data_IF_107169498706
#
_entry.id   IF_107169498706
#
_cell.length_a   1.000
_cell.length_b   1.000
_cell.length_c   1.000
_cell.angle_alpha   90.00
_cell.angle_beta   90.00
_cell.angle_gamma   90.00
#
_symmetry.space_group_name_H-M   'P 1'
#
loop_
_entity.id
_entity.type
_entity.pdbx_description
1 polymer ?
#
# COMPACT_ATOMS: atom_id res chain seq x y z
N UNK A 1 -29.38 33.03 30.24
CA UNK A 1 -28.47 32.92 28.70
C UNK A 1 -29.44 33.74 27.52
N UNK A 2 -28.40 34.84 26.91
CA UNK A 2 -29.11 35.43 26.17
C UNK A 2 -28.00 34.52 24.81
N UNK A 3 -29.09 34.62 23.81
CA UNK A 3 -28.75 34.40 22.23
C UNK A 3 -28.24 35.83 21.52
N UNK A 4 -27.27 35.52 21.09
CA UNK A 4 -26.66 37.05 20.61
C UNK A 4 -26.76 36.50 19.12
N UNK A 5 -26.83 35.72 18.53
CA UNK A 5 -27.56 35.29 17.10
C UNK A 5 -27.16 33.85 16.75
N UNK A 6 -27.59 33.14 15.58
CA UNK A 6 -28.09 31.76 14.96
C UNK A 6 -27.12 32.41 13.72
N UNK A 7 -26.61 31.25 13.47
CA UNK A 7 -25.80 31.15 12.40
C UNK A 7 -26.26 29.57 11.63
N UNK A 8 -26.45 30.06 10.52
CA UNK A 8 -26.52 28.50 9.82
C UNK A 8 -25.75 28.59 8.53
N UNK A 9 -25.77 27.36 7.72
CA UNK A 9 -24.69 27.44 6.72
C UNK A 9 -26.27 27.50 5.37
N UNK A 10 -25.88 28.11 4.66
CA UNK A 10 -26.85 28.04 2.99
C UNK A 10 -25.64 28.00 2.28
N UNK A 11 -26.30 26.50 1.59
CA UNK A 11 -25.70 25.84 0.83
C UNK A 11 -26.12 26.46 -0.49
N UNK A 12 -24.88 26.55 -1.66
CA UNK A 12 -25.02 27.15 -2.83
C UNK A 12 -25.84 26.38 -3.58
N UNK A 13 -26.40 26.58 -4.72
CA UNK A 13 -27.26 26.29 -5.46
C UNK A 13 -26.51 25.45 -6.57
N UNK A 14 -26.61 23.94 -7.08
CA UNK A 14 -25.95 22.99 -7.68
C UNK A 14 -26.10 22.96 -9.06
N UNK A 15 -25.28 24.24 -9.61
CA UNK A 15 -25.63 25.26 -10.76
C UNK A 15 -24.12 25.01 -11.73
N UNK A 16 -24.15 25.42 -12.90
CA UNK A 16 -22.80 25.89 -13.86
C UNK A 16 -21.98 26.95 -12.89
N UNK A 17 -22.61 27.20 -12.31
CA UNK A 17 -21.61 28.47 -11.52
C UNK A 17 -20.83 27.93 -10.49
N UNK A 18 -21.88 26.86 -9.60
CA UNK A 18 -20.97 25.66 -8.77
C UNK A 18 -20.12 25.07 -9.60
N UNK A 19 -20.34 24.48 -10.53
CA UNK A 19 -18.99 23.63 -11.10
C UNK A 19 -18.00 24.96 -11.34
N UNK A 20 -17.93 25.56 -11.69
CA UNK A 20 -16.89 26.63 -12.15
C UNK A 20 -16.40 27.19 -11.03
N UNK A 21 -16.94 27.18 -9.80
CA UNK A 21 -16.32 28.00 -8.84
C UNK A 21 -15.18 26.39 -8.00
N UNK A 22 -16.19 25.51 -8.06
CA UNK A 22 -15.33 23.90 -7.32
C UNK A 22 -14.63 23.31 -8.48
N UNK A 23 -14.02 23.33 -9.71
CA UNK A 23 -13.81 22.61 -10.37
C UNK A 23 -13.34 23.69 -11.62
N UNK A 24 -12.66 22.88 -12.44
CA UNK A 24 -12.05 23.42 -13.91
C UNK A 24 -13.22 23.26 -15.15
N UNK A 25 -14.50 23.20 -15.20
CA UNK A 25 -15.91 23.13 -15.45
C UNK A 25 -16.27 23.61 -16.12
N UNK A 26 -16.57 24.32 -16.79
CA UNK A 26 -17.47 25.81 -17.28
C UNK A 26 -18.78 25.33 -17.00
N UNK A 27 -19.10 23.79 -17.22
CA UNK A 27 -20.67 23.46 -16.84
C UNK A 27 -20.67 22.58 -16.16
N UNK A 28 -22.07 22.26 -15.01
CA UNK A 28 -22.34 21.02 -14.43
C UNK A 28 -22.49 19.66 -14.70
N UNK A 29 -22.72 19.64 -16.33
CA UNK A 29 -22.77 18.88 -17.06
C UNK A 29 -21.37 17.81 -16.85
N UNK A 30 -20.29 18.61 -17.33
CA UNK A 30 -19.28 18.11 -17.57
C UNK A 30 -18.69 17.55 -16.25
N UNK A 31 -18.72 18.45 -14.98
CA UNK A 31 -18.19 18.02 -13.85
C UNK A 31 -19.14 16.87 -13.29
N UNK A 32 -20.05 16.89 -13.51
CA UNK A 32 -21.16 15.39 -13.14
C UNK A 32 -20.47 14.41 -14.28
N UNK A 33 -20.18 14.15 -15.66
CA UNK A 33 -19.06 13.18 -16.05
C UNK A 33 -18.24 13.01 -15.84
N UNK A 34 -16.92 13.75 -15.02
CA UNK A 34 -16.36 13.59 -14.71
C UNK A 34 -15.96 13.33 -13.35
N UNK A 35 -16.71 13.61 -12.64
CA UNK A 35 -17.18 12.68 -11.01
C UNK A 35 -17.46 11.39 -11.18
N UNK A 36 -18.10 11.13 -12.35
CA UNK A 36 -19.14 9.56 -12.69
C UNK A 36 -17.42 8.68 -13.10
N UNK A 37 -16.92 9.40 -14.17
CA UNK A 37 -15.70 8.51 -14.53
C UNK A 37 -14.86 8.56 -13.19
N UNK A 38 -14.34 9.25 -12.57
CA UNK A 38 -13.50 9.16 -11.49
C UNK A 38 -13.94 8.36 -10.78
N UNK A 39 -15.27 7.96 -10.09
CA UNK A 39 -15.53 7.14 -9.19
C UNK A 39 -15.77 6.02 -10.20
N UNK A 40 -16.19 5.73 -11.14
CA UNK A 40 -16.24 4.71 -11.93
C UNK A 40 -15.06 3.58 -12.25
N UNK A 41 -13.32 4.67 -12.40
CA UNK A 41 -12.21 4.09 -12.42
C UNK A 41 -12.31 3.87 -11.13
N UNK A 42 -11.99 4.32 -9.71
CA UNK A 42 -12.15 4.57 -8.68
C UNK A 42 -12.50 2.99 -8.18
N UNK A 43 -13.95 2.42 -8.36
CA UNK A 43 -14.27 1.82 -8.10
C UNK A 43 -13.71 -0.10 -9.05
N UNK A 44 -13.65 0.46 -9.94
CA UNK A 44 -13.08 -1.14 -10.77
C UNK A 44 -11.71 -0.89 -10.59
N UNK A 45 -10.54 -0.13 -9.87
CA UNK A 45 -9.60 -0.39 -9.30
C UNK A 45 -9.47 -0.75 -7.97
N UNK A 46 -10.61 -0.13 -6.93
CA UNK A 46 -11.00 -1.18 -5.65
C UNK A 46 -11.48 -2.33 -5.89
N UNK A 47 -12.19 -2.75 -6.87
CA UNK A 47 -12.77 -4.23 -7.34
C UNK A 47 -11.30 -5.13 -7.37
N UNK A 48 -11.01 -4.72 -8.79
CA UNK A 48 -9.23 -5.26 -8.89
C UNK A 48 -8.19 -5.57 -7.72
N UNK A 49 -8.61 -4.66 -6.78
CA UNK A 49 -7.86 -4.64 -5.71
C UNK A 49 -8.11 -5.74 -4.81
N UNK A 50 -9.63 -5.72 -4.71
CA UNK A 50 -10.23 -6.63 -3.54
C UNK A 50 -9.87 -8.16 -4.52
N UNK A 51 -10.14 -8.49 -5.59
CA UNK A 51 -9.85 -9.41 -6.53
C UNK A 51 -8.76 -10.27 -6.11
N UNK A 52 -7.30 -9.19 -6.54
CA UNK A 52 -6.06 -9.57 -6.60
C UNK A 52 -5.77 -9.91 -4.72
N UNK A 53 -6.74 -9.40 -3.75
CA UNK A 53 -6.03 -9.75 -2.32
C UNK A 53 -6.72 -10.86 -2.10
N UNK A 54 -8.03 -11.49 -2.34
CA UNK A 54 -8.34 -12.66 -2.28
C UNK A 54 -8.11 -13.76 -3.09
N UNK A 55 -7.44 -13.54 -4.38
CA UNK A 55 -6.54 -14.25 -5.22
C UNK A 55 -5.13 -15.36 -4.31
N UNK A 56 -4.74 -13.81 -3.68
CA UNK A 56 -3.54 -14.09 -3.22
C UNK A 56 -3.83 -14.90 -1.69
N UNK A 57 -4.77 -14.68 -1.00
CA UNK A 57 -5.49 -15.02 0.18
C UNK A 57 -5.20 -16.70 0.08
N UNK A 58 -6.37 -17.04 -0.81
CA UNK A 58 -6.67 -18.14 -1.55
C UNK A 58 -5.54 -19.34 -1.52
N UNK A 59 -4.40 -18.49 -2.34
CA UNK A 59 -3.20 -19.44 -2.59
C UNK A 59 -2.41 -19.44 -1.43
N UNK A 60 -2.34 -18.47 -0.28
CA UNK A 60 -1.01 -18.51 1.06
C UNK A 60 -2.15 -19.71 1.55
N UNK A 61 -3.65 -19.50 2.19
CA UNK A 61 -4.57 -20.71 2.41
C UNK A 61 -4.11 -22.02 2.31
N UNK A 62 -4.40 -22.09 0.65
CA UNK A 62 -3.76 -23.71 0.28
C UNK A 62 -2.49 -24.16 0.00
N UNK A 63 -1.28 -23.13 0.82
CA UNK A 63 -0.09 -23.68 0.77
C UNK A 63 0.32 -23.86 2.50
N UNK A 64 1.11 -25.62 2.10
CA UNK A 64 1.65 -25.59 2.97
C UNK A 64 3.12 -25.90 3.41
N UNK A 65 3.50 -24.75 4.15
CA UNK A 65 5.01 -23.94 4.88
C UNK A 65 5.09 -24.70 6.27
N UNK A 66 6.23 -25.16 6.56
CA UNK A 66 6.80 -25.03 8.13
C UNK A 66 7.55 -23.49 8.25
N UNK A 67 7.24 -22.78 8.64
CA UNK A 67 7.55 -21.50 9.05
C UNK A 67 8.19 -21.82 10.81
N UNK A 68 9.80 -21.57 10.52
CA UNK A 68 10.91 -21.36 11.94
C UNK A 68 10.24 -19.92 12.62
N UNK A 69 10.35 -20.51 13.91
CA UNK A 69 9.77 -19.29 14.80
C UNK A 69 10.72 -18.02 14.46
N UNK A 70 11.61 -18.48 14.72
CA UNK A 70 12.79 -16.81 14.43
C UNK A 70 12.26 -16.26 13.16
N UNK A 71 11.76 -17.01 11.93
CA UNK A 71 11.39 -16.16 11.04
C UNK A 71 10.05 -14.95 11.07
N UNK A 72 9.30 -15.64 12.16
CA UNK A 72 8.15 -15.24 12.98
C UNK A 72 8.52 -13.72 13.83
N UNK A 73 9.85 -14.13 14.59
CA UNK A 73 10.27 -13.18 15.58
C UNK A 73 10.77 -11.87 15.06
N UNK A 74 11.43 -11.96 13.78
CA UNK A 74 11.87 -10.96 13.20
C UNK A 74 10.84 -10.12 12.33
N UNK A 75 9.59 -10.62 11.74
CA UNK A 75 8.85 -9.85 11.20
C UNK A 75 8.06 -9.46 12.15
N UNK A 76 7.78 -9.50 13.68
CA UNK A 76 7.48 -8.84 14.50
C UNK A 76 7.88 -7.71 14.94
N UNK A 77 9.24 -8.09 15.17
CA UNK A 77 10.42 -6.54 15.68
C UNK A 77 10.09 -5.75 14.04
N UNK A 78 10.26 -6.41 12.67
CA UNK A 78 9.69 -5.16 11.41
C UNK A 78 8.66 -4.47 11.80
N UNK A 79 7.81 -5.48 11.73
CA UNK A 79 5.91 -4.47 12.13
C UNK A 79 5.93 -3.62 13.32
N UNK A 80 6.75 -3.91 14.43
CA UNK A 80 6.75 -3.01 15.62
C UNK A 80 7.81 -1.57 14.71
N UNK A 81 9.11 -1.79 14.47
CA UNK A 81 9.78 -0.74 13.85
C UNK A 81 9.34 0.16 12.83
N UNK A 82 8.26 -0.63 11.90
CA UNK A 82 7.56 0.12 11.22
C UNK A 82 6.52 1.28 12.23
N UNK A 83 5.96 0.41 13.13
CA UNK A 83 4.71 1.18 13.78
C UNK A 83 5.81 2.24 14.56
N UNK A 84 6.81 2.15 15.19
CA UNK A 84 7.75 2.84 15.53
C UNK A 84 7.87 4.32 15.30
N UNK A 85 8.66 4.09 13.72
CA UNK A 85 8.53 4.85 12.68
C UNK A 85 7.83 6.20 12.46
N UNK A 86 6.22 5.40 12.70
CA UNK A 86 5.22 5.92 12.01
C UNK A 86 4.90 6.95 13.71
N UNK A 87 5.34 6.27 14.56
CA UNK A 87 4.93 7.32 15.88
C UNK A 87 5.85 8.05 16.41
N UNK A 88 6.99 8.39 15.58
CA UNK A 88 8.57 9.28 16.07
C UNK A 88 8.12 10.69 14.70
N UNK A 89 6.84 10.17 13.95
CA UNK A 89 6.98 11.73 13.47
C UNK A 89 5.75 12.25 14.34
N UNK A 90 4.72 11.87 15.50
CA UNK A 90 4.11 12.52 16.02
C UNK A 90 5.16 12.73 17.45
N UNK A 91 6.27 12.60 17.70
CA UNK A 91 6.82 12.52 18.46
C UNK A 91 6.58 11.35 19.86
N UNK A 92 5.84 10.43 19.84
CA UNK A 92 5.53 9.54 20.88
C UNK A 92 6.55 7.81 20.15
N UNK A 93 6.92 7.41 21.36
CA UNK A 93 7.62 6.14 21.23
C UNK A 93 6.17 5.02 21.09
N UNK A 94 7.05 3.58 21.17
CA UNK A 94 6.05 2.53 21.01
C UNK A 94 5.71 2.15 22.78
N UNK A 95 6.76 2.72 23.50
CA UNK A 95 6.68 2.55 24.95
C UNK A 95 4.95 3.47 25.31
N UNK A 96 5.48 4.48 24.49
CA UNK A 96 3.85 5.87 24.94
C UNK A 96 2.80 4.95 24.73
N UNK A 97 2.60 4.55 23.45
CA UNK A 97 1.55 4.05 22.43
C UNK A 97 1.12 2.94 23.78
N UNK A 98 2.18 1.89 23.74
CA UNK A 98 2.23 0.98 24.99
C UNK A 98 1.33 1.09 25.91
N UNK A 99 1.31 1.81 26.56
CA UNK A 99 1.13 2.31 28.24
C UNK A 99 -0.32 3.21 27.65
N UNK A 100 -0.63 4.11 26.86
CA UNK A 100 -1.91 5.22 26.35
C UNK A 100 -2.78 3.27 26.06
N UNK A 101 -2.20 2.13 25.57
CA UNK A 101 -3.42 1.44 25.39
C UNK A 101 -3.64 0.20 26.49
N UNK A 102 -2.86 0.60 27.82
CA UNK A 102 -3.00 -0.31 28.72
C UNK A 102 -2.40 -1.46 28.63
N UNK A 103 -1.39 -1.58 27.69
CA UNK A 103 -0.63 -3.18 27.34
C UNK A 103 0.96 -2.67 27.23
N UNK A 104 1.40 -4.26 27.82
CA UNK A 104 3.17 -3.83 27.45
C UNK A 104 3.91 -3.90 26.21
N UNK A 105 4.95 -3.71 25.78
CA UNK A 105 5.70 -4.08 24.38
C UNK A 105 5.45 -5.06 23.84
N UNK A 106 5.72 -6.24 25.02
CA UNK A 106 5.95 -7.85 25.00
C UNK A 106 4.16 -7.95 24.13
N UNK A 107 3.20 -7.76 25.29
CA UNK A 107 2.31 -8.09 25.06
C UNK A 107 1.68 -7.61 23.19
N UNK A 108 2.18 -6.09 22.92
CA UNK A 108 1.66 -6.01 21.41
C UNK A 108 2.60 -6.43 20.74
N UNK A 109 3.56 -7.09 21.05
CA UNK A 109 4.38 -7.80 20.07
C UNK A 109 3.87 -9.18 20.12
N UNK A 110 2.91 -9.73 21.11
CA UNK A 110 2.44 -11.27 21.22
C UNK A 110 1.45 -10.79 20.23
N UNK A 111 0.47 -9.86 20.13
CA UNK A 111 -0.76 -9.76 19.30
C UNK A 111 -0.37 -9.48 17.71
N UNK A 112 0.99 -9.32 17.49
CA UNK A 112 0.94 -9.12 16.14
C UNK A 112 1.71 -10.48 15.28
N UNK A 113 2.03 -11.46 16.95
CA UNK A 113 2.77 -12.69 16.07
C UNK A 113 1.56 -13.54 14.53
N UNK A 114 -0.12 -13.45 15.24
CA UNK A 114 -0.89 -14.27 13.77
C UNK A 114 -0.36 -13.33 12.65
N UNK A 115 -0.47 -11.78 12.51
CA UNK A 115 -0.07 -10.83 11.47
C UNK A 115 1.42 -11.40 10.84
N UNK A 116 2.49 -11.40 11.19
CA UNK A 116 3.68 -11.87 10.92
C UNK A 116 3.44 -13.25 10.36
N UNK A 117 2.91 -14.26 10.88
CA UNK A 117 2.98 -15.43 10.51
C UNK A 117 2.50 -15.84 9.12
N UNK A 118 1.29 -14.58 8.88
CA UNK A 118 0.16 -14.76 7.74
C UNK A 118 1.85 -14.19 6.70
N UNK A 119 2.51 -12.45 6.60
CA UNK A 119 3.19 -11.88 5.96
C UNK A 119 4.53 -12.86 5.60
N UNK A 120 4.81 -13.69 6.53
CA UNK A 120 6.15 -14.65 6.20
C UNK A 120 5.86 -15.56 5.75
N UNK A 121 4.44 -16.07 5.58
CA UNK A 121 3.75 -17.20 4.96
C UNK A 121 3.64 -16.77 3.41
N UNK A 122 3.30 -15.98 3.27
CA UNK A 122 2.95 -14.83 1.65
C UNK A 122 4.02 -14.40 0.93
N UNK A 123 4.84 -14.11 1.80
CA UNK A 123 6.69 -13.89 1.30
C UNK A 123 7.18 -15.36 1.38
N UNK A 124 7.28 -16.37 1.77
CA UNK A 124 7.62 -17.57 1.26
C UNK A 124 6.80 -17.98 -0.10
N UNK A 125 5.47 -18.08 -0.11
CA UNK A 125 4.61 -18.66 -0.94
C UNK A 125 5.68 -17.79 -2.20
N UNK A 126 5.13 -16.29 -2.52
CA UNK A 126 5.74 -15.49 -3.20
C UNK A 126 7.29 -16.09 -4.05
N UNK A 127 7.88 -15.96 -3.46
CA UNK A 127 9.80 -16.22 -3.58
C UNK A 127 9.63 -17.67 -4.16
N UNK A 128 8.73 -18.68 -3.44
CA UNK A 128 8.78 -19.79 -4.14
C UNK A 128 7.99 -20.47 -5.79
N UNK A 129 7.10 -19.64 -5.35
CA UNK A 129 6.33 -19.05 -7.49
C UNK A 129 7.62 -19.01 -8.44
N UNK A 130 7.72 -17.56 -7.33
CA UNK A 130 9.48 -16.57 -8.44
C UNK A 130 10.43 -17.84 -8.94
N UNK A 131 10.90 -19.12 -7.67
CA UNK A 131 11.62 -19.77 -7.90
C UNK A 131 11.05 -21.03 -9.36
N UNK A 132 9.80 -21.36 -9.05
CA UNK A 132 9.77 -22.24 -9.78
C UNK A 132 9.19 -22.30 -11.36
N UNK A 133 8.90 -20.51 -11.21
CA UNK A 133 8.55 -20.04 -12.69
C UNK A 133 9.60 -19.52 -13.42
N UNK A 134 11.21 -19.48 -12.72
CA UNK A 134 12.08 -18.87 -13.19
C UNK A 134 11.87 -18.02 -14.16
N UNK A 135 11.34 -16.67 -13.47
CA UNK A 135 11.58 -15.58 -14.27
C UNK A 135 12.55 -15.16 -14.92
N UNK A 136 13.05 -14.73 -15.96
CA UNK A 136 13.86 -13.84 -16.77
C UNK A 136 13.51 -12.37 -16.33
N UNK A 137 13.92 -11.48 -16.12
CA UNK A 137 14.34 -9.90 -15.92
C UNK A 137 15.06 -9.73 -17.32
N UNK A 138 14.22 -8.64 -18.11
CA UNK A 138 14.73 -8.09 -19.43
C UNK A 138 14.89 -7.01 -18.68
N UNK A 139 16.00 -5.98 -19.95
CA UNK A 139 16.19 -4.74 -19.52
C UNK A 139 14.51 -3.61 -19.47
N UNK A 140 13.61 -4.18 -20.35
CA UNK A 140 12.50 -3.83 -20.51
C UNK A 140 11.58 -3.52 -19.22
N UNK A 141 11.86 -4.64 -18.36
CA UNK A 141 11.18 -4.66 -16.72
C UNK A 141 11.65 -3.72 -15.54
N UNK A 142 13.04 -3.82 -16.45
CA UNK A 142 13.79 -2.48 -15.49
C UNK A 142 13.42 -1.52 -15.56
N UNK A 143 13.72 -1.06 -17.10
CA UNK A 143 13.28 0.64 -17.51
C UNK A 143 11.71 0.51 -16.45
N UNK A 144 10.41 -0.17 -17.02
CA UNK A 144 9.46 -0.40 -16.46
C UNK A 144 9.53 0.09 -14.53
N UNK A 145 10.22 -0.39 -14.07
CA UNK A 145 10.47 -0.68 -12.67
C UNK A 145 11.31 0.75 -12.34
N UNK A 146 11.96 1.53 -12.72
CA UNK A 146 12.64 2.98 -12.80
C UNK A 146 11.79 3.65 -13.59
N UNK A 147 10.78 3.64 -14.09
CA UNK A 147 9.51 4.74 -14.32
C UNK A 147 9.12 4.76 -12.96
N UNK A 148 8.52 3.75 -12.75
CA UNK A 148 7.32 3.51 -11.57
C UNK A 148 8.10 3.93 -10.22
N UNK A 149 9.17 3.62 -10.19
CA UNK A 149 9.85 4.06 -8.53
C UNK A 149 10.48 5.58 -9.05
N UNK A 150 10.22 6.43 -10.18
CA UNK A 150 10.48 7.99 -10.29
C UNK A 150 9.80 8.29 -10.18
N UNK A 151 8.53 7.78 -10.67
CA UNK A 151 6.93 8.57 -10.00
C UNK A 151 6.74 8.65 -8.56
N UNK A 152 7.59 7.36 -7.94
CA UNK A 152 7.29 7.12 -6.41
C UNK A 152 8.26 8.71 -5.82
N UNK A 153 9.10 8.48 -6.01
CA UNK A 153 10.08 9.09 -5.33
C UNK A 153 10.58 10.91 -5.76
N UNK A 154 9.75 11.06 -7.04
CA UNK A 154 9.17 12.01 -7.90
C UNK A 154 10.74 12.92 -8.21
N UNK A 155 11.31 12.04 -8.68
CA UNK A 155 12.49 12.16 -9.72
C UNK A 155 12.72 11.60 -10.99
N UNK A 156 14.01 11.81 -11.52
CA UNK A 156 14.12 11.50 -13.11
C UNK A 156 14.20 10.12 -13.00
N UNK A 157 14.04 9.14 -13.93
CA UNK A 157 14.13 7.60 -14.55
C UNK A 157 15.59 7.61 -14.16
N UNK A 158 16.91 8.65 -14.93
CA UNK A 158 18.19 8.19 -14.63
C UNK A 158 18.77 8.46 -13.24
N UNK A 159 17.71 9.83 -12.43
CA UNK A 159 18.82 9.68 -10.79
C UNK A 159 17.95 8.44 -9.87
N UNK A 160 16.99 7.70 -10.40
CA UNK A 160 16.34 6.68 -9.52
C UNK A 160 17.63 5.20 -10.04
N UNK A 161 17.91 5.03 -11.44
CA UNK A 161 18.91 4.07 -12.28
C UNK A 161 19.89 4.49 -11.33
N UNK A 162 20.47 5.62 -11.29
CA UNK A 162 22.21 5.80 -10.44
C UNK A 162 22.50 5.41 -8.62
N UNK A 163 20.46 5.96 -8.44
CA UNK A 163 20.39 5.32 -6.81
C UNK A 163 20.61 3.60 -6.85
N UNK A 164 20.00 2.93 -7.41
CA UNK A 164 19.97 1.49 -7.56
C UNK A 164 21.00 0.76 -8.54
N UNK A 165 22.27 1.52 -9.11
CA UNK A 165 22.99 0.99 -9.46
C UNK A 165 24.59 0.07 -8.68
N UNK A 166 23.62 0.29 -7.63
CA UNK A 166 24.89 -0.59 -6.71
C UNK A 166 24.30 -2.00 -5.72
N UNK A 167 22.69 -2.20 -6.30
CA UNK A 167 21.75 -2.40 -5.99
C UNK A 167 20.62 -3.49 -7.00
N UNK A 168 21.61 -3.33 -8.15
CA UNK A 168 20.93 -4.52 -9.06
C UNK A 168 20.22 -5.73 -9.01
N UNK A 169 20.89 -6.35 -7.80
CA UNK A 169 20.02 -7.61 -7.65
C UNK A 169 18.94 -7.65 -6.80
N UNK A 170 19.08 -6.83 -6.29
CA UNK A 170 17.51 -6.69 -5.39
C UNK A 170 16.36 -6.12 -6.20
N UNK A 171 16.81 -5.02 -7.02
CA UNK A 171 15.96 -4.40 -8.33
C UNK A 171 15.25 -5.97 -8.96
N UNK A 172 15.80 -6.82 -9.66
CA UNK A 172 15.86 -7.63 -10.61
C UNK A 172 15.01 -8.91 -9.17
N UNK A 173 15.40 -9.39 -8.34
CA UNK A 173 14.80 -9.65 -7.03
C UNK A 173 13.47 -9.25 -7.28
N UNK A 174 13.02 -8.00 -6.86
CA UNK A 174 12.10 -7.44 -6.29
C UNK A 174 10.54 -7.73 -7.66
N UNK A 175 11.77 -7.15 -9.22
CA UNK A 175 10.87 -8.00 -10.44
C UNK A 175 10.26 -8.79 -10.20
N UNK A 176 11.31 -10.21 -9.99
CA UNK A 176 10.99 -11.54 -9.86
C UNK A 176 9.38 -11.84 -9.27
N UNK A 177 9.31 -11.31 -7.84
CA UNK A 177 8.37 -11.03 -7.09
C UNK A 177 6.92 -10.41 -8.03
N UNK A 178 7.38 -9.71 -8.36
CA UNK A 178 6.08 -8.78 -8.69
C UNK A 178 5.68 -9.66 -9.94
N UNK A 179 6.52 -10.37 -11.15
CA UNK A 179 5.92 -11.34 -11.83
C UNK A 179 5.07 -12.45 -11.31
N UNK A 180 5.71 -13.08 -9.82
CA UNK A 180 5.11 -13.81 -9.41
C UNK A 180 3.61 -13.63 -9.20
N UNK A 181 3.26 -12.46 -8.38
CA UNK A 181 2.36 -12.09 -7.75
C UNK A 181 1.49 -11.82 -9.01
N UNK A 182 1.66 -11.21 -10.23
CA UNK A 182 1.06 -11.07 -11.50
C UNK A 182 0.43 -12.61 -12.08
N UNK A 183 1.09 -13.29 -11.92
CA UNK A 183 0.91 -14.80 -12.01
C UNK A 183 -0.58 -15.65 -11.24
N UNK A 184 -0.46 -15.27 -10.19
CA UNK A 184 -1.69 -15.44 -9.04
C UNK A 184 -2.93 -14.95 -9.79
N UNK A 185 -2.84 -13.59 -10.17
CA UNK A 185 -3.80 -12.71 -11.03
C UNK A 185 -4.26 -12.64 -12.21
N UNK A 186 -3.01 -13.18 -12.96
CA UNK A 186 -4.29 -13.89 -14.04
C UNK A 186 -5.07 -15.23 -14.61
#
# INVERSE_FOLDING_TARGET
>A
VTINGIKYFELPEINDEFASDVSEFETLEEYKADVKNKLAESKAQTAKNQMHEEALRKVIEAAEVEIPSCMIDSEVDSLVNRTESQFKMYGMTIEDFCNYSGKTVEEYKESLRPQAEINVKRDLVIEKIAEVEAFEVTEADKEAEYEKLAGYYRKSSEEVKAMFAAHQDHLEYGIKLEKAEDVIYS
#
